data_IF_873084523556
#
_entry.id   IF_873084523556
#
_cell.length_a   1.000
_cell.length_b   1.000
_cell.length_c   1.000
_cell.angle_alpha   90.00
_cell.angle_beta   90.00
_cell.angle_gamma   90.00
#
_symmetry.space_group_name_H-M   'P 1'
#
loop_
_entity.id
_entity.type
_entity.pdbx_description
1 polymer ?
#
# COMPACT_ATOMS: atom_id res chain seq x y z
N UNK A 1 -2.44 -2.88 -18.99
CA UNK A 1 -2.73 -1.36 -19.28
C UNK A 1 -2.33 -0.83 -17.90
N UNK A 2 -1.29 -0.05 -18.08
CA UNK A 2 -0.70 0.56 -16.90
C UNK A 2 -1.67 2.05 -17.05
N UNK A 3 -2.74 2.72 -16.07
CA UNK A 3 -3.14 3.88 -15.78
C UNK A 3 -2.15 5.09 -15.47
N UNK A 4 -1.63 6.13 -15.46
CA UNK A 4 -1.28 6.90 -15.03
C UNK A 4 -2.03 8.16 -14.87
N UNK A 5 -2.35 8.18 -13.09
CA UNK A 5 -3.48 9.23 -12.44
C UNK A 5 -2.37 10.72 -13.06
N UNK A 6 -3.44 11.86 -13.17
CA UNK A 6 -2.78 13.35 -13.58
C UNK A 6 -2.14 13.36 -12.45
N UNK A 7 -2.31 13.22 -10.98
CA UNK A 7 -1.82 13.23 -9.84
C UNK A 7 -0.25 12.36 -9.47
N UNK A 8 0.22 11.78 -10.53
CA UNK A 8 1.41 10.82 -10.11
C UNK A 8 2.36 12.20 -10.09
N UNK A 9 3.52 11.96 -9.21
CA UNK A 9 4.55 12.81 -8.40
C UNK A 9 4.19 14.11 -7.79
N UNK A 10 2.71 14.06 -7.37
CA UNK A 10 2.18 15.42 -6.83
C UNK A 10 2.57 15.09 -5.10
N UNK A 11 3.14 13.94 -4.77
CA UNK A 11 2.47 13.58 -2.79
C UNK A 11 4.07 13.33 -3.07
N UNK A 12 4.71 13.69 -2.15
CA UNK A 12 5.71 13.30 -1.13
C UNK A 12 5.51 12.02 -0.64
N UNK A 13 4.22 12.27 0.56
CA UNK A 13 4.18 10.68 1.77
C UNK A 13 2.77 10.42 0.96
N UNK A 14 2.41 9.42 1.53
CA UNK A 14 1.12 8.39 1.90
C UNK A 14 0.96 8.13 2.99
N UNK A 15 -0.27 8.16 3.68
CA UNK A 15 -0.17 7.59 5.11
C UNK A 15 -1.82 6.19 4.61
N UNK A 16 -1.84 5.50 5.18
CA UNK A 16 -2.63 4.54 4.85
C UNK A 16 -2.99 4.46 6.92
N UNK A 17 -4.17 4.65 7.37
CA UNK A 17 -4.68 4.07 8.40
C UNK A 17 -5.73 2.95 8.13
N UNK A 18 -5.77 2.27 9.30
CA UNK A 18 -6.10 0.62 9.30
C UNK A 18 -5.67 0.15 8.02
N UNK A 19 -4.30 -0.03 8.09
CA UNK A 19 -3.67 -0.29 6.77
C UNK A 19 -3.79 -2.34 6.72
N UNK A 20 -4.17 -2.83 7.61
CA UNK A 20 -4.47 -4.12 7.44
C UNK A 20 -5.26 -4.77 6.40
N UNK A 21 -6.07 -3.65 5.83
CA UNK A 21 -6.71 -3.71 4.33
C UNK A 21 -6.14 -4.10 2.82
N UNK A 22 -5.19 -3.26 3.44
CA UNK A 22 -4.16 -3.10 1.85
C UNK A 22 -2.93 -4.49 1.95
N UNK A 23 -2.77 -5.34 2.77
CA UNK A 23 -2.03 -6.38 2.79
C UNK A 23 -2.45 -7.69 2.05
N UNK A 24 -3.09 -7.47 0.92
CA UNK A 24 -3.48 -8.53 0.21
C UNK A 24 -3.07 -7.84 -1.25
N UNK A 25 -2.02 -8.60 -1.83
CA UNK A 25 -1.33 -8.02 -3.10
C UNK A 25 -2.78 -8.50 -4.41
N UNK A 26 -3.46 -9.27 -3.92
CA UNK A 26 -4.65 -9.13 -5.00
C UNK A 26 -5.96 -8.55 -4.80
N UNK A 27 -5.76 -7.32 -4.11
CA UNK A 27 -6.72 -6.61 -3.77
C UNK A 27 -6.32 -5.43 -4.60
N UNK A 28 -7.88 -4.67 -5.31
CA UNK A 28 -7.54 -3.46 -6.18
C UNK A 28 -6.63 -2.42 -5.41
N UNK A 29 -7.06 -2.16 -3.84
CA UNK A 29 -6.12 -0.96 -3.21
C UNK A 29 -4.75 -1.29 -2.57
N UNK A 30 -4.33 -2.41 -2.70
CA UNK A 30 -3.25 -2.67 -2.91
C UNK A 30 -2.02 -2.66 -4.50
N UNK A 31 -2.89 -2.92 -5.09
CA UNK A 31 -2.75 -2.72 -6.94
C UNK A 31 -2.42 -1.15 -6.89
N UNK A 32 -3.48 -0.68 -6.46
CA UNK A 32 -3.68 1.05 -6.61
C UNK A 32 -2.47 1.70 -5.81
N UNK A 33 -1.58 1.35 -4.53
CA UNK A 33 -0.66 2.00 -3.92
C UNK A 33 0.31 1.45 -4.57
N UNK A 34 0.35 0.53 -5.19
CA UNK A 34 1.54 -0.17 -5.82
C UNK A 34 2.07 1.16 -6.85
N UNK A 35 0.68 1.01 -7.60
CA UNK A 35 1.36 2.34 -8.75
C UNK A 35 1.10 3.62 -8.35
N UNK A 36 0.88 3.99 -6.88
CA UNK A 36 1.41 5.51 -6.00
C UNK A 36 2.64 5.62 -6.24
N UNK A 37 3.31 6.74 -7.10
CA UNK A 37 4.75 7.26 -6.90
C UNK A 37 5.16 8.15 -5.50
N UNK A 38 5.16 7.68 -4.69
CA UNK A 38 5.63 8.39 -3.47
C UNK A 38 6.36 8.02 -2.94
N UNK A 39 7.78 9.38 -2.18
CA UNK A 39 8.85 9.01 -1.27
C UNK A 39 8.18 7.92 -0.18
N UNK A 40 7.94 8.75 0.70
CA UNK A 40 7.19 7.96 2.13
C UNK A 40 6.16 7.55 2.08
N UNK A 41 6.23 5.78 2.60
CA UNK A 41 4.85 5.42 2.76
C UNK A 41 4.63 4.91 4.41
N UNK A 42 3.94 5.03 4.92
CA UNK A 42 3.67 4.68 6.32
C UNK A 42 1.86 4.09 6.05
N UNK A 43 2.50 3.33 7.10
CA UNK A 43 1.26 2.02 7.34
C UNK A 43 0.98 1.60 8.82
N UNK A 44 -0.48 3.02 9.09
CA UNK A 44 -0.49 2.68 10.25
C UNK A 44 -1.77 1.77 10.92
N UNK A 45 -1.54 0.54 11.93
CA UNK A 45 -2.25 -0.29 11.62
C UNK A 45 -1.65 -1.18 13.41
N UNK A 46 -2.76 -1.49 14.34
CA UNK A 46 -2.98 -2.21 15.64
C UNK A 46 -2.63 -3.63 15.09
N UNK A 47 -3.31 -3.99 14.02
CA UNK A 47 -3.10 -5.50 13.66
C UNK A 47 -2.54 -5.68 12.20
N UNK A 48 -1.01 -5.80 12.25
CA UNK A 48 -0.57 -5.81 11.01
C UNK A 48 -0.07 -6.71 10.26
N UNK A 49 -0.39 -7.93 11.29
CA UNK A 49 -0.63 -9.40 10.63
C UNK A 49 -1.87 -10.46 11.40
N UNK A 50 -2.79 -10.62 10.95
CA UNK A 50 -4.10 -11.04 11.41
C UNK A 50 -3.60 -12.56 10.97
N UNK A 51 -3.62 -13.69 10.02
CA UNK A 51 -3.67 -14.92 10.46
C UNK A 51 -2.64 -15.68 9.76
N UNK A 52 -1.61 -14.81 8.53
CA UNK A 52 -0.57 -15.41 8.12
C UNK A 52 0.54 -14.53 8.15
N UNK A 53 2.24 -15.13 8.37
CA UNK A 53 3.28 -14.13 7.85
C UNK A 53 3.71 -13.49 6.45
N UNK A 54 2.83 -14.39 5.63
CA UNK A 54 2.29 -13.54 4.43
C UNK A 54 1.66 -12.37 4.18
N UNK A 55 0.79 -11.78 5.19
CA UNK A 55 0.48 -10.68 5.33
C UNK A 55 1.23 -9.81 5.46
N UNK A 56 2.43 -10.03 6.22
CA UNK A 56 3.71 -8.35 5.79
C UNK A 56 4.63 -8.58 4.81
N UNK A 57 4.58 -9.62 4.00
CA UNK A 57 5.46 -9.66 2.62
C UNK A 57 4.42 -8.60 1.48
N UNK A 58 2.93 -8.49 2.15
CA UNK A 58 2.24 -7.57 1.29
C UNK A 58 2.59 -6.23 1.85
N UNK A 59 3.08 -5.70 2.51
CA UNK A 59 3.40 -4.56 3.23
C UNK A 59 4.82 -4.15 2.35
N UNK A 60 5.82 -5.04 2.87
CA UNK A 60 6.92 -5.04 2.21
C UNK A 60 7.27 -4.81 0.94
N UNK A 61 6.44 -5.66 -0.19
CA UNK A 61 6.18 -5.33 -1.68
C UNK A 61 6.09 -4.00 -2.07
N UNK A 62 5.03 -2.91 -0.59
CA UNK A 62 4.89 -1.90 -1.36
C UNK A 62 5.85 -0.69 -0.85
N UNK A 63 6.85 -1.15 -0.03
CA UNK A 63 7.50 -0.29 -0.22
C UNK A 63 8.80 0.39 -0.70
#
# INVERSE_FOLDING_TARGET
RTYQSCMTGYFDRFIADEAHHVKSIRSRNHQSLALLKVKFKWFLTATPMWNRAIDLCGYLVLL
#
